data_IF_356806069757
#
_entry.id   IF_356806069757
#
_cell.length_a   1.000
_cell.length_b   1.000
_cell.length_c   1.000
_cell.angle_alpha   90.00
_cell.angle_beta   90.00
_cell.angle_gamma   90.00
#
_symmetry.space_group_name_H-M   'P 1'
#
loop_
_entity.id
_entity.type
_entity.pdbx_description
1 polymer ?
#
# COMPACT_ATOMS: atom_id res chain seq x y z
N UNK A 1 10.92 -48.64 -32.48
CA UNK A 1 9.87 -48.28 -31.85
C UNK A 1 10.66 -48.13 -29.86
N UNK A 2 11.43 -47.01 -30.30
CA UNK A 2 12.31 -46.67 -29.07
C UNK A 2 12.25 -44.84 -28.79
N UNK A 3 11.50 -44.63 -29.76
CA UNK A 3 11.84 -43.27 -29.88
C UNK A 3 11.08 -41.90 -29.60
N UNK A 4 9.66 -42.44 -28.78
CA UNK A 4 8.27 -41.42 -28.27
C UNK A 4 8.18 -41.53 -26.70
N UNK A 5 9.51 -41.78 -26.03
CA UNK A 5 9.60 -41.93 -24.49
C UNK A 5 9.92 -40.67 -23.81
N UNK A 6 10.53 -39.75 -24.47
CA UNK A 6 11.36 -38.75 -23.96
C UNK A 6 10.98 -37.48 -24.37
N UNK A 7 9.77 -36.94 -24.23
CA UNK A 7 8.86 -35.68 -24.44
C UNK A 7 7.85 -35.37 -23.22
N UNK A 8 8.06 -36.07 -22.12
CA UNK A 8 7.32 -36.16 -20.94
C UNK A 8 8.22 -35.10 -19.88
N UNK A 9 9.20 -34.48 -20.95
CA UNK A 9 9.54 -33.16 -19.97
C UNK A 9 8.66 -32.18 -19.11
N UNK A 10 8.02 -32.05 -18.39
CA UNK A 10 7.64 -31.26 -17.27
C UNK A 10 7.70 -29.62 -17.93
N UNK A 11 6.45 -29.38 -18.32
CA UNK A 11 6.18 -28.20 -18.18
C UNK A 11 6.26 -27.59 -16.34
N UNK A 12 7.15 -27.82 -15.80
CA UNK A 12 6.97 -27.30 -14.57
C UNK A 12 6.29 -25.32 -14.79
N UNK A 13 5.36 -25.32 -15.16
CA UNK A 13 4.74 -24.01 -14.57
C UNK A 13 4.80 -23.39 -13.21
N UNK A 14 6.07 -23.01 -13.23
CA UNK A 14 6.08 -22.25 -12.31
C UNK A 14 4.95 -21.20 -12.61
N UNK A 15 3.86 -21.05 -11.76
CA UNK A 15 2.93 -19.74 -11.39
C UNK A 15 3.77 -18.94 -10.70
N UNK A 16 4.14 -18.06 -11.40
CA UNK A 16 4.06 -17.44 -10.47
C UNK A 16 2.97 -16.18 -10.16
N UNK A 17 3.10 -16.60 -8.88
CA UNK A 17 1.74 -15.97 -7.98
C UNK A 17 1.24 -14.73 -8.52
N UNK A 18 1.16 -14.96 -9.32
CA UNK A 18 0.40 -13.28 -9.56
C UNK A 18 -0.56 -12.36 -8.06
N UNK A 19 0.10 -11.38 -7.58
CA UNK A 19 -0.63 -10.85 -6.39
C UNK A 19 -1.85 -10.68 -7.03
N UNK A 20 -3.16 -10.68 -5.73
CA UNK A 20 -4.52 -10.71 -6.24
C UNK A 20 -4.58 -9.19 -6.44
N UNK A 21 -5.18 -8.75 -7.57
CA UNK A 21 -5.75 -6.84 -7.16
C UNK A 21 -7.32 -6.96 -6.22
N UNK A 22 -7.29 -6.56 -5.60
CA UNK A 22 -8.16 -5.93 -4.64
C UNK A 22 -9.63 -5.86 -5.50
N UNK A 23 -10.40 -6.99 -4.46
CA UNK A 23 -11.27 -7.49 -4.38
C UNK A 23 -12.46 -6.65 -4.80
N UNK A 24 -13.36 -6.79 -5.32
CA UNK A 24 -14.73 -5.95 -5.86
C UNK A 24 -15.66 -5.77 -4.45
N UNK A 25 -15.89 -5.82 -3.22
CA UNK A 25 -15.92 -5.57 -2.27
C UNK A 25 -15.38 -4.61 -1.59
N UNK A 26 -13.89 -5.12 -1.86
CA UNK A 26 -12.99 -4.03 -1.03
C UNK A 26 -12.86 -2.84 -1.88
N UNK A 27 -13.21 -2.72 -3.16
CA UNK A 27 -13.05 -1.61 -3.86
C UNK A 27 -14.19 -0.69 -3.88
N UNK A 28 -15.74 -1.44 -3.78
CA UNK A 28 -16.85 -0.40 -3.67
C UNK A 28 -17.24 0.25 -2.39
N UNK A 29 -16.01 0.16 -1.31
CA UNK A 29 -16.11 1.03 -0.04
C UNK A 29 -15.14 2.23 -0.24
N UNK A 30 -14.22 2.23 -1.45
CA UNK A 30 -12.86 2.73 -1.35
C UNK A 30 -13.97 4.31 -1.68
N UNK A 31 -13.48 5.55 -0.99
CA UNK A 31 -14.21 6.62 -1.69
C UNK A 31 -13.45 7.08 -2.33
N UNK A 32 -14.03 8.42 -3.15
CA UNK A 32 -13.02 8.67 -4.58
C UNK A 32 -12.35 10.12 -4.18
N UNK A 33 -12.01 10.51 -2.85
CA UNK A 33 -11.48 11.47 -2.55
C UNK A 33 -10.29 11.35 -1.86
N UNK A 34 -9.60 10.38 -2.38
CA UNK A 34 -8.65 10.18 -1.78
C UNK A 34 -7.22 10.59 -1.67
N UNK A 35 -6.55 10.55 -0.70
CA UNK A 35 -5.19 10.76 -0.65
C UNK A 35 -4.44 9.96 -0.73
N UNK A 36 -4.40 8.79 -0.16
CA UNK A 36 -3.41 7.37 -0.76
C UNK A 36 -4.46 6.17 -0.93
N UNK A 37 -3.96 5.28 -1.32
CA UNK A 37 -4.76 4.04 -1.30
C UNK A 37 -3.74 3.10 -1.34
N UNK A 38 -3.13 2.41 -0.33
CA UNK A 38 -1.88 1.19 -0.43
C UNK A 38 -3.04 -0.47 0.01
N UNK A 39 -2.55 -1.26 -0.85
CA UNK A 39 -3.00 -2.62 -0.86
C UNK A 39 -1.11 -3.66 -0.80
N UNK A 40 -1.55 -4.60 0.28
CA UNK A 40 -0.64 -5.62 0.62
C UNK A 40 -0.80 -6.63 0.41
N UNK A 41 -0.78 -7.40 -0.57
CA UNK A 41 -1.07 -9.03 -0.80
C UNK A 41 -0.19 -10.23 0.34
N UNK A 42 -0.66 -10.17 1.67
CA UNK A 42 -0.16 -10.73 2.59
C UNK A 42 0.61 -12.24 2.56
N UNK A 43 -0.61 -13.08 1.73
CA UNK A 43 -0.25 -14.37 1.08
C UNK A 43 0.98 -14.30 0.88
N UNK A 44 1.15 -13.96 -0.71
CA UNK A 44 2.57 -14.07 -1.50
C UNK A 44 3.99 -12.84 -0.32
N UNK A 45 3.51 -12.02 0.82
CA UNK A 45 4.73 -12.00 1.02
C UNK A 45 4.99 -12.79 2.58
N UNK A 46 4.29 -14.23 3.28
CA UNK A 46 4.71 -14.83 4.26
C UNK A 46 5.66 -15.74 3.98
N UNK A 47 5.74 -15.93 2.92
CA UNK A 47 7.13 -16.76 2.53
C UNK A 47 8.55 -16.03 2.13
N UNK A 48 8.37 -14.99 2.12
CA UNK A 48 9.60 -13.77 2.41
C UNK A 48 10.27 -12.94 3.42
N UNK A 49 11.18 -13.74 4.02
CA UNK A 49 12.09 -13.07 5.50
C UNK A 49 11.95 -11.76 5.45
N UNK A 50 12.29 -11.35 4.66
CA UNK A 50 12.88 -10.17 3.97
C UNK A 50 11.65 -8.97 4.50
N UNK A 51 10.42 -9.64 3.75
CA UNK A 51 9.00 -8.79 3.37
C UNK A 51 8.26 -8.71 4.98
N UNK A 52 8.62 -10.10 5.95
CA UNK A 52 8.70 -9.95 6.88
C UNK A 52 8.96 -9.06 8.13
N UNK A 53 10.52 -8.90 7.93
CA UNK A 53 10.85 -8.10 8.87
C UNK A 53 10.86 -6.92 8.60
N UNK A 54 10.71 -6.38 7.58
CA UNK A 54 10.25 -5.16 6.79
C UNK A 54 8.74 -4.59 7.37
N UNK A 55 8.12 -5.59 7.70
CA UNK A 55 6.37 -5.51 8.18
C UNK A 55 6.97 -5.38 9.58
N UNK A 56 7.64 -6.18 10.35
CA UNK A 56 8.05 -6.25 11.91
C UNK A 56 8.37 -4.63 12.09
N UNK A 57 9.69 -4.14 11.48
CA UNK A 57 10.26 -2.59 11.24
C UNK A 57 9.05 -1.94 11.40
N UNK A 58 8.49 -1.70 10.27
CA UNK A 58 7.22 -0.39 9.72
C UNK A 58 5.90 -0.68 10.23
N UNK A 59 5.27 -1.80 10.49
CA UNK A 59 4.06 -2.10 11.37
C UNK A 59 3.79 -0.50 12.14
N UNK A 60 2.73 0.20 12.21
CA UNK A 60 2.53 1.12 13.34
C UNK A 60 1.64 0.50 14.36
N UNK A 61 1.69 1.67 15.30
CA UNK A 61 1.69 0.79 16.48
C UNK A 61 -0.34 0.51 16.55
N UNK A 62 -0.48 1.63 16.07
CA UNK A 62 -2.71 1.22 15.58
C UNK A 62 -2.51 0.37 14.97
N UNK A 63 -2.07 -0.61 13.87
CA UNK A 63 -2.06 -1.88 12.96
C UNK A 63 -1.70 -2.66 14.10
N UNK A 64 -0.76 -2.81 14.82
CA UNK A 64 -0.19 -3.40 16.01
C UNK A 64 -1.71 -4.00 16.74
N UNK A 65 -2.30 -2.58 17.44
CA UNK A 65 -3.38 -2.76 18.23
C UNK A 65 -4.40 -3.35 17.30
N UNK A 66 -4.51 -3.40 16.15
CA UNK A 66 -5.64 -4.08 15.26
C UNK A 66 -5.39 -5.48 15.06
N UNK A 67 -3.54 -5.62 14.80
CA UNK A 67 -3.96 -7.28 15.16
C UNK A 67 -4.17 -7.98 16.24
N UNK A 68 -3.57 -7.23 17.22
CA UNK A 68 -4.31 -7.80 18.55
C UNK A 68 -5.73 -7.88 18.87
N UNK A 69 -6.46 -7.07 18.67
CA UNK A 69 -7.89 -7.11 18.63
C UNK A 69 -8.41 -8.12 17.53
N UNK A 70 -7.85 -8.17 16.07
CA UNK A 70 -8.84 -9.54 15.51
C UNK A 70 -7.93 -10.93 16.49
N UNK A 71 -7.30 -11.13 17.04
CA UNK A 71 -6.48 -12.15 17.82
C UNK A 71 -7.61 -12.12 18.93
N UNK A 72 -8.11 -11.09 19.46
CA UNK A 72 -9.21 -11.55 20.66
C UNK A 72 -10.66 -12.32 20.08
N UNK A 73 -11.19 -11.51 19.03
CA UNK A 73 -12.06 -12.36 18.66
C UNK A 73 -11.75 -13.46 17.91
N UNK A 74 -10.92 -14.04 17.77
CA UNK A 74 -10.32 -15.36 17.16
C UNK A 74 -10.18 -15.51 15.57
N UNK A 75 -9.93 -14.52 15.21
CA UNK A 75 -9.08 -14.43 13.54
C UNK A 75 -7.74 -14.02 13.78
N UNK A 76 -7.01 -14.98 13.33
CA UNK A 76 -5.77 -15.16 13.36
C UNK A 76 -4.62 -14.20 11.91
N UNK A 77 -3.96 -13.22 12.06
CA UNK A 77 -4.16 -12.19 10.78
C UNK A 77 -3.24 -13.14 9.85
N UNK A 78 -2.06 -13.89 10.35
CA UNK A 78 -1.00 -14.39 9.37
C UNK A 78 -1.82 -15.59 8.79
N UNK A 79 -3.00 -16.04 9.36
CA UNK A 79 -3.65 -17.39 9.15
C UNK A 79 -5.34 -16.72 7.70
N UNK A 80 -5.68 -16.24 8.78
CA UNK A 80 -7.31 -15.65 8.01
C UNK A 80 -7.18 -14.66 7.68
N UNK A 81 -5.93 -13.97 7.48
CA UNK A 81 -5.55 -12.84 6.22
C UNK A 81 -5.23 -12.75 4.89
N UNK A 82 -5.54 -12.84 3.72
CA UNK A 82 -4.79 -13.01 2.41
C UNK A 82 -4.28 -11.43 1.87
N UNK A 83 -5.31 -10.31 2.10
CA UNK A 83 -5.05 -8.86 1.60
C UNK A 83 -5.35 -8.07 2.69
N UNK A 84 -4.62 -7.12 2.71
CA UNK A 84 -4.75 -6.11 3.72
C UNK A 84 -4.78 -4.75 2.87
N UNK A 85 -5.96 -3.84 2.58
CA UNK A 85 -5.79 -2.64 1.81
C UNK A 85 -6.52 -1.24 2.83
N UNK A 86 -5.49 -0.35 2.74
CA UNK A 86 -6.00 0.55 3.61
C UNK A 86 -6.38 2.02 2.49
N UNK A 87 -7.20 2.86 2.76
CA UNK A 87 -8.09 3.93 2.34
C UNK A 87 -7.62 5.00 3.16
N UNK A 88 -6.78 6.24 2.69
CA UNK A 88 -7.12 7.37 3.35
C UNK A 88 -7.34 8.50 2.47
N UNK A 89 -8.71 8.84 2.82
CA UNK A 89 -9.79 10.53 2.42
C UNK A 89 -9.74 11.43 2.95
N UNK A 90 -10.38 12.29 2.72
CA UNK A 90 -10.65 13.38 2.82
C UNK A 90 -12.24 13.78 3.25
N UNK A 91 -12.58 13.92 4.30
CA UNK A 91 -14.03 14.86 4.90
C UNK A 91 -14.25 16.03 5.06
N UNK A 92 -15.29 16.68 4.56
CA UNK A 92 -15.60 18.15 4.62
C UNK A 92 -15.42 18.34 5.97
N UNK A 93 -15.68 17.31 7.25
CA UNK A 93 -15.86 17.92 8.66
C UNK A 93 -14.90 17.62 9.65
N UNK A 94 -14.48 16.33 9.34
CA UNK A 94 -13.53 15.60 10.48
C UNK A 94 -11.81 15.65 10.00
N UNK A 95 -11.31 16.67 8.65
CA UNK A 95 -10.24 16.23 8.31
C UNK A 95 -9.25 14.94 7.85
N UNK A 96 -8.59 13.93 7.48
CA UNK A 96 -8.25 13.21 6.75
C UNK A 96 -8.85 11.97 7.71
N UNK A 97 -8.85 11.00 7.12
CA UNK A 97 -9.33 9.64 7.55
C UNK A 97 -8.69 8.33 6.87
N UNK A 98 -8.59 7.36 7.50
CA UNK A 98 -8.13 6.10 7.27
C UNK A 98 -9.16 4.78 7.17
N UNK A 99 -9.68 4.05 6.17
CA UNK A 99 -10.46 2.78 6.47
C UNK A 99 -9.23 1.55 6.32
N UNK A 100 -9.80 0.57 6.59
CA UNK A 100 -8.78 -0.20 6.69
C UNK A 100 -9.89 -1.47 5.87
N UNK A 101 -9.24 -1.99 4.82
CA UNK A 101 -9.87 -3.43 4.97
C UNK A 101 -9.05 -4.77 4.46
N UNK A 102 -9.58 -5.84 5.23
CA UNK A 102 -9.14 -7.10 5.30
C UNK A 102 -9.96 -7.87 4.52
N UNK A 103 -9.32 -9.17 3.73
CA UNK A 103 -9.95 -10.06 3.29
C UNK A 103 -9.48 -10.98 3.06
N UNK A 104 -9.78 -11.97 3.48
CA UNK A 104 -9.07 -13.78 3.52
C UNK A 104 -9.86 -15.21 3.93
N UNK A 105 -9.99 -15.81 4.42
CA UNK A 105 -10.89 -17.04 4.06
C UNK A 105 -11.32 -17.40 5.57
N UNK A 106 -11.62 -16.24 6.08
CA UNK A 106 -11.92 -16.32 7.86
C UNK A 106 -13.32 -16.99 7.75
N UNK A 107 -14.00 -17.61 9.15
CA UNK A 107 -15.02 -18.03 9.48
C UNK A 107 -15.60 -17.03 10.12
N UNK A 108 -16.42 -16.09 9.27
CA UNK A 108 -17.55 -15.40 9.81
C UNK A 108 -18.25 -15.55 11.26
N UNK A 109 -19.10 -17.23 10.75
CA UNK A 109 -19.90 -17.18 12.10
C UNK A 109 -19.43 -17.69 13.14
N UNK A 110 -17.96 -18.16 13.01
CA UNK A 110 -17.18 -18.23 13.92
C UNK A 110 -16.63 -17.41 15.16
N UNK A 111 -16.42 -16.05 14.24
CA UNK A 111 -15.89 -14.73 14.80
C UNK A 111 -17.24 -14.00 15.76
N UNK A 112 -18.58 -13.98 14.88
CA UNK A 112 -19.96 -13.20 14.91
C UNK A 112 -20.52 -14.40 16.34
N UNK A 113 -19.82 -15.65 16.78
CA UNK A 113 -20.37 -16.16 17.82
C UNK A 113 -19.56 -16.26 19.10
N UNK A 114 -18.29 -15.81 18.77
CA UNK A 114 -16.96 -15.38 19.70
C UNK A 114 -17.36 -14.46 20.70
N UNK A 115 -17.79 -12.98 19.54
CA UNK A 115 -17.99 -11.86 19.61
C UNK A 115 -19.14 -11.48 20.58
N UNK A 116 -20.13 -12.26 20.50
CA UNK A 116 -21.48 -12.39 20.98
C UNK A 116 -20.99 -13.23 22.47
N UNK A 117 -20.21 -14.10 22.37
CA UNK A 117 -20.03 -14.70 23.95
C UNK A 117 -19.12 -13.74 24.81
N UNK A 118 -18.43 -12.44 24.08
CA UNK A 118 -17.55 -11.35 24.87
C UNK A 118 -18.62 -10.29 24.92
N UNK A 119 -19.82 -10.37 24.78
CA UNK A 119 -20.90 -9.07 25.19
C UNK A 119 -20.99 -8.45 23.75
N UNK A 120 -20.10 -8.28 22.93
CA UNK A 120 -20.21 -7.05 21.98
C UNK A 120 -21.15 -6.84 21.00
N UNK A 121 -22.00 -5.78 21.14
CA UNK A 121 -23.02 -5.80 20.72
C UNK A 121 -22.95 -4.46 19.62
N UNK A 122 -23.43 -5.16 18.15
CA UNK A 122 -23.47 -4.06 17.16
C UNK A 122 -23.93 -3.02 17.41
N UNK A 123 -23.91 -2.23 16.23
CA UNK A 123 -24.73 -0.70 16.16
C UNK A 123 -25.14 -1.08 14.64
N UNK A 124 -26.41 -0.57 14.84
CA UNK A 124 -26.55 -0.75 13.20
C UNK A 124 -26.50 0.52 11.97
N UNK A 125 -26.33 0.37 11.39
CA UNK A 125 -26.06 1.70 10.44
C UNK A 125 -26.28 1.27 9.42
N UNK A 126 -27.41 2.39 8.33
CA UNK A 126 -28.19 1.18 7.35
C UNK A 126 -28.27 -0.39 7.29
N UNK A 127 -28.35 -0.53 6.29
CA UNK A 127 -28.00 -2.33 6.04
C UNK A 127 -26.76 -2.82 7.11
N UNK A 128 -26.02 -2.75 7.48
CA UNK A 128 -24.85 -3.15 8.07
C UNK A 128 -24.50 -3.47 9.51
N UNK A 129 -24.06 -4.05 10.18
CA UNK A 129 -23.80 -4.29 11.32
C UNK A 129 -22.35 -3.40 12.05
N UNK A 130 -22.16 -2.64 12.72
CA UNK A 130 -21.29 -1.97 13.07
C UNK A 130 -20.41 -2.74 14.67
N UNK A 131 -19.46 -3.26 14.69
CA UNK A 131 -18.91 -4.15 15.87
C UNK A 131 -17.95 -3.42 16.69
N UNK A 132 -18.14 -2.92 17.98
CA UNK A 132 -16.81 -2.50 18.84
C UNK A 132 -15.83 -3.65 18.82
N UNK A 133 -14.75 -2.73 18.70
CA UNK A 133 -13.66 -3.38 18.96
C UNK A 133 -12.50 -2.80 20.26
N UNK A 134 -11.56 -4.16 20.61
CA UNK A 134 -10.43 -3.12 21.91
C UNK A 134 -9.57 -2.27 21.07
N UNK A 135 -9.09 -1.45 21.68
CA UNK A 135 -8.41 -0.26 21.08
C UNK A 135 -9.19 0.99 20.54
N UNK A 136 -10.44 1.10 20.57
CA UNK A 136 -11.33 2.09 20.19
C UNK A 136 -11.74 2.12 18.70
N UNK A 137 -11.10 0.72 18.32
CA UNK A 137 -11.66 0.43 16.69
C UNK A 137 -12.97 0.04 16.69
N UNK A 138 -13.59 -0.27 15.42
CA UNK A 138 -14.75 -0.50 14.93
C UNK A 138 -14.81 -1.49 13.55
N UNK A 139 -15.68 -2.37 13.45
CA UNK A 139 -15.73 -3.25 12.27
C UNK A 139 -16.82 -3.68 11.89
N UNK A 140 -16.60 -3.90 10.33
CA UNK A 140 -18.22 -4.48 9.52
C UNK A 140 -17.90 -5.32 8.58
N UNK A 141 -18.73 -6.66 8.58
CA UNK A 141 -18.11 -7.50 7.68
C UNK A 141 -18.91 -6.80 6.36
N UNK A 142 -18.84 -6.74 5.36
CA UNK A 142 -19.00 -6.82 3.76
C UNK A 142 -19.20 -7.75 3.48
N UNK A 143 -18.33 -9.42 3.98
CA UNK A 143 -19.72 -10.02 3.16
C UNK A 143 -19.08 -10.87 3.91
N UNK A 144 -18.58 -12.85 3.61
CA UNK A 144 -18.46 -13.52 4.39
C UNK A 144 -16.37 -13.59 4.20
N UNK A 145 -16.18 -13.40 3.77
CA UNK A 145 -15.08 -13.11 3.03
C UNK A 145 -14.18 -11.46 3.28
N UNK A 146 -14.57 -10.78 3.86
CA UNK A 146 -13.90 -9.25 3.63
C UNK A 146 -14.96 -7.98 4.73
N UNK A 147 -14.06 -7.83 5.31
CA UNK A 147 -14.13 -7.15 6.82
C UNK A 147 -13.43 -5.28 6.40
N UNK A 148 -14.41 -4.52 6.86
CA UNK A 148 -14.09 -3.28 7.08
C UNK A 148 -13.34 -3.33 8.61
N UNK A 149 -12.29 -2.51 8.70
CA UNK A 149 -11.86 -1.72 9.89
C UNK A 149 -11.40 -0.35 10.52
N UNK A 150 -11.75 0.30 11.22
CA UNK A 150 -11.16 1.49 11.31
C UNK A 150 -11.81 2.39 12.33
N UNK A 151 -11.82 3.57 12.85
CA UNK A 151 -12.39 4.39 13.65
C UNK A 151 -14.39 4.60 12.94
N UNK A 152 -15.39 4.88 13.96
CA UNK A 152 -16.89 4.93 13.11
C UNK A 152 -16.61 5.61 12.18
N UNK A 153 -15.94 6.73 11.99
CA UNK A 153 -16.31 7.83 10.96
C UNK A 153 -15.79 6.99 9.84
N UNK A 154 -15.15 6.95 9.76
CA UNK A 154 -13.98 5.74 8.56
C UNK A 154 -14.94 4.84 8.02
N UNK A 155 -15.31 4.45 8.70
CA UNK A 155 -16.05 2.84 8.28
C UNK A 155 -18.01 3.16 7.64
N UNK A 156 -18.25 4.60 8.86
CA UNK A 156 -19.14 4.81 8.14
C UNK A 156 -19.72 5.60 6.64
N UNK A 157 -18.00 6.14 5.91
CA UNK A 157 -18.38 7.12 5.25
C UNK A 157 -17.69 5.96 4.00
N UNK A 158 -17.16 4.74 4.17
CA UNK A 158 -16.43 3.39 3.29
C UNK A 158 -17.99 2.61 3.08
N UNK A 159 -18.95 2.71 4.35
CA UNK A 159 -20.21 1.77 3.76
C UNK A 159 -21.61 2.46 3.20
N UNK A 160 -21.50 3.87 3.35
CA UNK A 160 -21.97 5.26 2.29
C UNK A 160 -21.20 5.45 0.83
N UNK A 161 -20.19 4.79 0.47
CA UNK A 161 -19.43 4.61 -0.64
C UNK A 161 -20.63 3.53 -1.15
N UNK A 162 -19.97 2.70 -0.62
CA UNK A 162 -20.87 0.94 -0.64
C UNK A 162 -22.12 1.26 -1.63
N UNK A 163 -22.84 2.08 -0.50
CA UNK A 163 -24.32 2.34 -1.08
C UNK A 163 -24.65 2.89 -1.90
N UNK A 164 -23.61 3.75 -2.05
CA UNK A 164 -23.37 4.96 -3.84
C UNK A 164 -24.34 6.34 -2.96
N UNK A 165 -24.13 6.45 -1.54
CA UNK A 165 -24.01 7.76 -1.11
C UNK A 165 -23.28 8.68 -1.19
N UNK A 166 -21.85 7.72 -1.55
CA UNK A 166 -20.42 8.86 -1.18
C UNK A 166 -20.07 8.00 -2.72
N UNK A 167 -19.34 9.48 -3.57
CA UNK A 167 -18.59 8.77 -4.79
C UNK A 167 -17.34 8.36 -4.41
N UNK A 168 -17.13 6.62 -5.24
CA UNK A 168 -16.27 5.68 -4.80
C UNK A 168 -14.98 5.93 -5.81
N UNK A 169 -14.25 5.13 -5.97
CA UNK A 169 -12.82 5.38 -6.46
C UNK A 169 -13.18 5.65 -7.76
N UNK A 170 -13.74 4.21 -8.30
CA UNK A 170 -14.23 4.48 -9.97
C UNK A 170 -14.63 5.65 -10.40
N UNK A 171 -15.13 6.92 -9.74
CA UNK A 171 -15.19 8.40 -10.14
C UNK A 171 -14.00 8.93 -10.10
N UNK A 172 -13.00 8.81 -9.64
CA UNK A 172 -12.42 9.23 -9.78
C UNK A 172 -10.83 8.56 -11.14
N UNK A 173 -11.20 9.14 -12.03
CA UNK A 173 -10.09 8.53 -13.29
C UNK A 173 -8.72 8.47 -13.40
N UNK A 174 -7.86 9.26 -12.56
CA UNK A 174 -6.48 9.20 -12.33
C UNK A 174 -5.80 8.29 -11.60
N UNK A 175 -6.81 8.30 -10.26
CA UNK A 175 -6.49 7.45 -9.06
C UNK A 175 -6.42 5.70 -9.79
N UNK A 176 -7.71 6.10 -10.94
CA UNK A 176 -8.54 4.47 -11.16
C UNK A 176 -7.52 3.98 -12.18
N UNK A 177 -6.89 4.99 -12.87
CA UNK A 177 -6.27 4.56 -14.22
C UNK A 177 -4.78 4.24 -13.48
N UNK A 178 -3.95 4.93 -12.56
CA UNK A 178 -2.54 4.74 -11.54
C UNK A 178 -2.69 3.36 -11.06
N UNK A 179 -3.97 3.48 -10.58
CA UNK A 179 -4.19 1.59 -9.62
C UNK A 179 -4.16 1.12 -11.04
N UNK A 180 -4.70 0.36 -12.14
CA UNK A 180 -4.39 -0.45 -13.02
C UNK A 180 -2.94 -0.81 -13.03
N UNK A 181 -2.16 -0.06 -13.24
CA UNK A 181 -0.78 0.07 -13.52
C UNK A 181 0.05 -1.02 -12.47
N UNK A 182 -0.68 -0.84 -11.16
CA UNK A 182 0.10 -1.31 -10.30
C UNK A 182 -0.90 -2.56 -9.46
N UNK A 183 -1.78 -2.67 -9.67
CA UNK A 183 -2.95 -3.24 -8.33
C UNK A 183 -2.21 -4.80 -8.50
N UNK A 184 -1.37 -5.67 -9.79
CA UNK A 184 -1.03 -6.77 -9.82
C UNK A 184 0.23 -7.13 -8.72
N UNK A 185 0.92 -6.25 -8.00
CA UNK A 185 1.87 -6.02 -7.37
C UNK A 185 1.68 -6.85 -6.03
N UNK A 186 2.61 -7.44 -5.04
CA UNK A 186 1.82 -8.10 -3.73
C UNK A 186 2.02 -6.86 -3.01
N UNK A 187 2.71 -5.70 -2.96
CA UNK A 187 2.34 -4.36 -2.00
C UNK A 187 2.31 -2.78 -3.11
N UNK A 188 1.12 -2.47 -3.45
CA UNK A 188 1.50 -1.77 -4.05
C UNK A 188 0.78 -0.10 -3.57
N UNK A 189 0.97 1.05 -3.75
CA UNK A 189 0.32 2.22 -3.43
C UNK A 189 0.28 3.03 -4.51
N UNK A 190 -1.13 4.09 -4.41
CA UNK A 190 -1.27 5.20 -5.64
C UNK A 190 -1.67 6.86 -4.63
N UNK A 191 -1.04 7.45 -4.90
CA UNK A 191 -0.94 8.68 -4.20
C UNK A 191 -1.71 9.91 -4.70
N UNK A 192 -2.93 10.67 -4.72
CA UNK A 192 -3.14 11.88 -5.08
C UNK A 192 -2.13 12.99 -5.79
N UNK A 193 -2.48 14.17 -6.47
CA UNK A 193 -1.42 15.38 -6.02
C UNK A 193 -0.83 15.72 -4.69
N UNK A 194 -1.73 15.91 -3.80
CA UNK A 194 -1.60 16.36 -2.35
C UNK A 194 -0.42 14.96 -1.75
N UNK A 195 -0.66 13.89 -1.84
CA UNK A 195 -0.29 12.68 -1.00
C UNK A 195 1.18 12.26 -1.69
N UNK A 196 1.14 12.48 -3.18
CA UNK A 196 2.50 13.36 -3.71
C UNK A 196 3.47 14.35 -3.24
N UNK A 197 3.32 15.42 -3.56
CA UNK A 197 3.41 16.60 -2.93
C UNK A 197 4.18 16.08 -1.30
N UNK A 198 3.16 15.60 -0.67
CA UNK A 198 3.53 15.00 0.92
C UNK A 198 5.15 13.95 0.65
N UNK A 199 4.66 13.16 0.07
CA UNK A 199 6.04 12.01 -0.08
C UNK A 199 7.44 12.62 -0.42
N UNK A 200 7.37 13.24 -1.46
CA UNK A 200 8.18 14.22 -2.09
C UNK A 200 8.90 15.02 -1.11
N UNK A 201 8.40 15.87 -0.92
CA UNK A 201 8.33 17.15 0.63
C UNK A 201 9.14 15.87 1.84
N UNK A 202 8.36 15.32 2.26
CA UNK A 202 9.09 14.59 3.59
C UNK A 202 10.88 13.46 2.79
N UNK A 203 10.71 13.11 1.42
CA UNK A 203 11.69 11.80 0.89
C UNK A 203 12.62 13.01 0.94
N UNK A 204 12.45 14.42 0.52
CA UNK A 204 13.56 15.15 -0.03
C UNK A 204 13.96 16.51 1.06
N UNK A 205 13.33 16.27 2.57
CA UNK A 205 13.72 17.04 3.39
C UNK A 205 14.06 18.59 3.36
N UNK A 206 15.26 19.02 3.53
CA UNK A 206 15.35 20.63 3.42
C UNK A 206 15.88 20.73 1.76
N UNK A 207 16.57 19.49 1.05
CA UNK A 207 16.18 20.02 -0.75
C UNK A 207 14.90 19.86 -1.04
N UNK A 208 13.71 20.12 -0.06
CA UNK A 208 12.65 20.60 -1.37
C UNK A 208 12.79 22.23 -1.17
N UNK A 209 13.64 22.64 -0.48
CA UNK A 209 13.53 24.53 -0.26
C UNK A 209 14.43 24.86 -1.37
N UNK A 210 14.49 24.20 -2.87
CA UNK A 210 15.42 24.60 -3.79
C UNK A 210 13.84 25.29 -4.61
N UNK A 211 14.33 26.61 -4.95
CA UNK A 211 13.57 27.29 -5.65
C UNK A 211 12.54 26.40 -6.81
N UNK A 212 13.12 25.48 -7.78
CA UNK A 212 12.63 24.78 -8.69
C UNK A 212 11.41 23.73 -7.90
N UNK A 213 11.14 23.14 -7.09
CA UNK A 213 10.28 22.43 -6.33
C UNK A 213 9.03 22.95 -5.99
N UNK A 214 8.65 24.57 -5.90
CA UNK A 214 7.72 24.87 -5.78
C UNK A 214 7.05 25.38 -6.78
N UNK A 215 7.95 25.50 -8.34
CA UNK A 215 7.43 25.68 -9.44
C UNK A 215 6.44 24.39 -10.10
N UNK A 216 7.64 22.92 -9.68
CA UNK A 216 7.20 22.00 -10.01
C UNK A 216 6.04 21.10 -9.40
N UNK A 217 5.65 21.26 -7.92
CA UNK A 217 4.82 20.71 -7.52
C UNK A 217 3.41 20.86 -7.73
N UNK A 218 3.17 22.00 -8.40
CA UNK A 218 1.61 22.97 -8.79
C UNK A 218 1.57 21.74 -9.95
N UNK A 219 2.93 20.92 -10.47
CA UNK A 219 2.15 20.15 -11.79
C UNK A 219 2.19 18.99 -11.69
N UNK A 220 2.65 18.13 -10.53
CA UNK A 220 2.07 16.69 -10.16
C UNK A 220 0.90 16.59 -10.05
N UNK A 221 0.82 15.46 -10.45
CA UNK A 221 -0.85 14.85 -10.91
C UNK A 221 -1.39 13.75 -9.85
N UNK A 222 -0.11 13.11 -9.60
CA UNK A 222 0.00 11.65 -8.78
C UNK A 222 1.26 10.89 -8.68
N UNK A 223 1.14 9.83 -7.96
CA UNK A 223 2.32 9.28 -8.04
C UNK A 223 1.96 7.35 -7.50
N UNK A 224 2.48 6.19 -8.07
CA UNK A 224 1.92 5.38 -7.90
C UNK A 224 3.27 4.16 -7.34
N UNK A 225 3.81 3.60 -6.65
CA UNK A 225 4.44 2.49 -6.18
C UNK A 225 4.44 0.78 -6.14
N UNK A 226 5.25 0.20 -6.94
CA UNK A 226 4.94 -1.44 -6.61
C UNK A 226 6.30 -1.42 -5.82
N UNK A 227 5.98 -2.78 -4.56
CA UNK A 227 7.11 -3.11 -4.31
C UNK A 227 6.94 -4.98 -4.42
N UNK A 228 8.06 -5.98 -4.82
CA UNK A 228 8.51 -7.12 -4.87
C UNK A 228 9.16 -7.45 -4.16
N UNK A 229 9.04 -8.99 -3.18
CA UNK A 229 10.24 -9.45 -2.93
C UNK A 229 10.74 -10.73 -3.30
N UNK A 230 10.34 -11.14 -4.78
CA UNK A 230 11.35 -12.03 -5.56
C UNK A 230 12.30 -12.09 -5.85
N UNK A 231 13.09 -13.15 -5.60
CA UNK A 231 14.83 -12.62 -5.90
C UNK A 231 15.31 -11.43 -5.53
N UNK A 232 14.80 -11.31 -4.18
CA UNK A 232 15.21 -9.84 -3.19
C UNK A 232 14.28 -8.82 -3.73
N UNK A 233 14.91 -7.40 -2.96
CA UNK A 233 13.49 -6.45 -3.18
C UNK A 233 13.75 -5.52 -4.41
N UNK A 234 12.12 -5.71 -4.66
CA UNK A 234 12.07 -4.51 -6.57
C UNK A 234 11.61 -3.38 -5.80
N UNK A 235 11.47 -2.24 -6.07
CA UNK A 235 10.75 -1.13 -5.80
C UNK A 235 10.81 -0.13 -6.97
N UNK A 236 9.34 -0.42 -7.62
CA UNK A 236 9.53 0.66 -8.78
C UNK A 236 8.30 1.94 -8.05
N UNK A 237 8.77 3.21 -8.70
CA UNK A 237 7.89 4.35 -8.56
C UNK A 237 7.93 5.27 -9.23
N UNK A 238 6.57 5.75 -9.88
CA UNK A 238 6.49 6.45 -10.81
C UNK A 238 5.50 8.17 -10.44
N UNK A 239 5.93 9.12 -10.61
CA UNK A 239 5.90 10.49 -10.42
C UNK A 239 5.07 10.70 -11.37
N UNK A 240 3.36 11.21 -11.70
CA UNK A 240 2.30 11.43 -12.79
C UNK A 240 3.03 12.61 -12.48
N UNK A 241 3.41 13.87 -13.66
CA UNK A 241 3.21 15.11 -13.99
C UNK A 241 2.42 15.93 -15.26
N UNK A 242 2.10 16.62 -14.95
CA UNK A 242 1.23 17.42 -16.76
C UNK A 242 1.72 17.15 -17.58
N UNK A 243 3.09 17.17 -17.90
CA UNK A 243 3.88 17.29 -19.18
C UNK A 243 5.32 17.08 -18.54
N UNK A 244 6.22 17.05 -19.99
CA UNK A 244 7.27 16.32 -20.08
C UNK A 244 8.57 17.51 -19.82
N UNK A 245 8.04 18.63 -19.60
CA UNK A 245 8.97 19.08 -19.22
C UNK A 245 9.45 18.97 -17.73
N UNK A 246 7.97 18.97 -17.22
CA UNK A 246 7.90 19.24 -15.67
C UNK A 246 8.87 17.77 -15.52
N UNK A 247 8.06 16.82 -15.85
CA UNK A 247 9.30 15.42 -16.15
C UNK A 247 10.43 15.46 -15.82
N UNK A 248 10.97 16.03 -16.71
CA UNK A 248 12.22 16.23 -17.00
C UNK A 248 12.89 17.00 -15.31
N UNK A 249 12.30 18.32 -15.42
CA UNK A 249 12.56 19.23 -14.28
C UNK A 249 12.65 18.04 -12.69
N UNK A 250 11.47 17.16 -12.44
CA UNK A 250 11.53 16.24 -10.89
C UNK A 250 12.33 15.33 -11.32
N UNK A 251 12.92 14.82 -12.61
CA UNK A 251 14.17 14.14 -12.63
C UNK A 251 15.27 14.26 -12.39
N UNK A 252 15.08 15.69 -12.82
CA UNK A 252 16.78 16.57 -12.64
C UNK A 252 17.03 16.76 -10.97
N UNK A 253 15.78 17.05 -10.73
CA UNK A 253 16.12 17.14 -9.26
C UNK A 253 16.30 16.18 -8.21
N UNK A 254 15.59 14.55 -8.37
CA UNK A 254 15.58 13.74 -7.70
C UNK A 254 17.14 13.12 -7.99
N UNK A 255 17.83 13.23 -9.40
CA UNK A 255 18.90 13.00 -9.56
C UNK A 255 20.07 13.72 -8.92
N UNK A 256 19.74 14.57 -8.80
CA UNK A 256 20.43 16.03 -8.05
C UNK A 256 20.57 15.58 -6.63
N UNK A 257 19.43 15.01 -6.05
CA UNK A 257 19.35 14.73 -4.70
C UNK A 257 20.56 13.37 -4.21
N UNK A 258 20.35 12.59 -5.34
CA UNK A 258 20.94 11.56 -5.09
C UNK A 258 22.25 11.48 -5.12
N UNK A 259 22.77 12.23 -5.75
CA UNK A 259 23.95 12.71 -6.26
C UNK A 259 24.41 13.08 -4.58
N UNK A 260 23.94 14.18 -3.97
CA UNK A 260 23.93 14.98 -3.04
C UNK A 260 24.51 13.89 -1.80
N UNK A 261 23.23 12.45 -1.68
CA UNK A 261 23.03 12.06 -0.69
C UNK A 261 24.65 10.70 -1.14
N UNK A 262 24.78 10.40 -1.87
CA UNK A 262 25.87 9.83 -1.93
C UNK A 262 27.05 10.10 -1.74
N UNK A 263 27.23 11.65 -1.72
CA UNK A 263 28.49 12.26 -0.94
C UNK A 263 28.88 11.92 0.34
N UNK A 264 27.79 12.01 1.13
CA UNK A 264 27.59 11.92 2.86
C UNK A 264 26.92 10.56 3.05
N UNK A 265 26.53 9.48 2.12
CA UNK A 265 26.12 8.24 2.32
C UNK A 265 27.23 7.09 2.94
N UNK A 266 26.62 6.63 3.99
CA UNK A 266 27.22 5.31 4.95
C UNK A 266 27.40 4.37 3.71
N UNK A 267 28.34 3.17 3.88
CA UNK A 267 28.48 1.99 3.22
C UNK A 267 27.35 1.27 2.56
N UNK A 268 26.40 1.04 3.21
CA UNK A 268 24.99 0.96 3.21
C UNK A 268 24.25 2.04 2.47
N UNK A 269 23.99 3.00 2.18
CA UNK A 269 23.30 3.73 1.64
C UNK A 269 23.62 3.87 0.31
N UNK A 270 25.35 4.18 0.22
CA UNK A 270 25.65 4.21 -1.15
C UNK A 270 25.73 3.08 -1.94
N UNK A 271 25.48 1.55 -1.52
CA UNK A 271 24.64 0.37 -2.10
C UNK A 271 23.35 1.04 -2.95
N UNK A 272 22.56 1.39 -1.81
CA UNK A 272 20.95 1.98 -1.73
C UNK A 272 21.09 2.91 -3.18
N UNK A 273 22.00 4.13 -3.19
CA UNK A 273 21.85 5.20 -4.14
C UNK A 273 22.39 4.13 -5.26
N UNK A 274 23.41 3.29 -5.37
CA UNK A 274 23.98 2.95 -6.61
C UNK A 274 22.52 1.97 -7.36
N UNK A 275 22.18 1.32 -6.68
CA UNK A 275 20.75 0.46 -6.77
C UNK A 275 19.48 1.18 -7.26
N UNK A 276 19.73 2.55 -7.53
CA UNK A 276 18.59 3.30 -8.08
C UNK A 276 19.09 4.07 -8.98
N UNK A 277 17.79 3.39 -9.89
CA UNK A 277 18.05 4.20 -11.43
C UNK A 277 16.89 5.64 -11.47
N UNK A 278 17.00 6.49 -11.74
CA UNK A 278 15.54 7.11 -12.37
C UNK A 278 15.80 7.90 -13.36
N UNK A 279 14.96 7.91 -14.25
CA UNK A 279 14.34 8.12 -15.48
C UNK A 279 13.52 9.15 -15.95
N UNK A 280 12.71 9.73 -17.25
CA UNK A 280 11.58 10.36 -17.65
C UNK A 280 11.54 9.83 -18.58
N UNK A 281 10.09 9.73 -18.72
CA UNK A 281 9.52 8.86 -20.65
C UNK A 281 8.03 9.64 -20.31
N UNK A 282 7.62 10.66 -21.12
CA UNK A 282 6.36 11.85 -21.34
C UNK A 282 6.54 12.58 -20.43
N UNK A 283 5.10 12.55 -19.77
CA UNK A 283 5.08 12.93 -18.28
C UNK A 283 5.50 12.12 -17.05
N UNK A 284 5.79 10.96 -17.30
CA UNK A 284 5.98 10.75 -16.05
C UNK A 284 7.35 10.49 -15.55
N UNK A 285 7.71 10.15 -14.52
CA UNK A 285 9.49 9.89 -13.71
C UNK A 285 9.33 8.89 -13.09
N UNK A 286 10.00 7.73 -13.27
CA UNK A 286 10.22 6.87 -13.03
C UNK A 286 11.26 6.27 -11.79
N UNK A 287 11.17 5.64 -11.09
CA UNK A 287 12.42 5.32 -10.53
C UNK A 287 12.67 4.03 -9.49
N UNK A 288 13.54 3.25 -9.99
CA UNK A 288 13.46 1.80 -10.04
C UNK A 288 14.71 1.73 -9.08
N UNK A 289 14.20 0.63 -7.67
CA UNK A 289 15.57 0.53 -6.89
C UNK A 289 15.59 -1.60 -6.71
N UNK A 290 16.66 -1.81 -6.82
CA UNK A 290 16.52 -3.29 -6.74
C UNK A 290 17.90 -3.52 -5.85
N UNK A 291 17.98 -4.21 -4.97
CA UNK A 291 18.85 -4.99 -4.39
C UNK A 291 18.81 -6.38 -4.05
N UNK A 292 19.58 -7.21 -3.50
CA UNK A 292 19.35 -8.74 -2.78
C UNK A 292 18.89 -8.40 -1.34
N UNK A 293 18.38 -9.55 -0.87
CA UNK A 293 17.84 -9.23 0.43
C UNK A 293 19.16 -9.02 1.64
N UNK A 294 20.09 -9.36 1.51
CA UNK A 294 21.09 -9.04 2.32
C UNK A 294 21.45 -7.71 1.85
N UNK A 295 21.29 -6.96 0.83
CA UNK A 295 21.51 -5.33 1.01
C UNK A 295 20.45 -4.63 1.46
N UNK A 296 19.27 -5.04 1.13
CA UNK A 296 18.32 -4.45 1.67
C UNK A 296 18.08 -4.71 3.55
N UNK A 297 18.33 -5.81 3.35
CA UNK A 297 18.60 -5.92 5.67
C UNK A 297 19.43 -5.38 6.03
N UNK A 298 20.87 -4.83 5.23
CA UNK A 298 21.69 -3.87 5.60
C UNK A 298 20.90 -2.68 5.80
N UNK A 299 20.50 -2.36 4.51
CA UNK A 299 19.85 -0.77 4.59
C UNK A 299 18.83 -0.59 5.27
N UNK A 300 17.89 -1.51 5.93
CA UNK A 300 16.50 -1.42 7.03
C UNK A 300 17.14 -0.88 8.40
N UNK A 301 18.35 -0.93 8.56
CA UNK A 301 19.14 -0.81 9.54
C UNK A 301 20.11 0.78 10.02
N UNK A 302 19.41 1.42 8.25
CA UNK A 302 20.46 3.15 8.16
C UNK A 302 19.53 3.96 8.63
N UNK A 303 20.44 5.32 9.05
CA UNK A 303 19.66 6.07 8.69
C UNK A 303 18.62 6.84 7.91
N UNK A 304 19.19 6.33 6.53
CA UNK A 304 18.39 6.70 5.68
C UNK A 304 17.24 6.30 5.50
N UNK A 305 16.89 4.68 5.65
CA UNK A 305 15.60 4.13 5.93
C UNK A 305 14.83 4.35 7.06
N UNK A 306 14.98 4.88 8.12
CA UNK A 306 14.68 5.42 9.26
C UNK A 306 14.03 7.22 8.72
N UNK A 307 14.69 8.04 8.36
CA UNK A 307 14.19 8.79 7.49
C UNK A 307 13.04 9.05 6.73
N UNK A 308 13.05 8.16 6.07
CA UNK A 308 12.02 7.85 5.01
C UNK A 308 10.39 7.22 5.01
N UNK A 309 11.13 6.70 6.68
CA UNK A 309 9.85 5.71 7.39
C UNK A 309 9.30 5.95 8.55
N UNK A 310 9.80 7.11 9.06
CA UNK A 310 9.07 8.23 10.23
C UNK A 310 8.89 10.08 9.51
#
# INVERSE_FOLDING_TARGET
MRLLRLLAISLLLTTVAAALPINSSARSCVPGDLLQLISVDYRSLKDSPTAMALKQQLMPDNIKQFEAALKGIGLDPDKDIDSLTFASFRTNKQGLKTVGVAAGPFNRAAVLKKMKLQKYVPKKYNNSDIYPMDGGFVMSFLDESTLLFGDSTSIRVALDTRDGQVMGLDTNGNMADMMADVDSAPVWSILDQQGTQNALHSAMGDASKIADYESVKKRLVGSRYAMSFSNGVNFDMTVVTSDSTTAATVSSLLKGYMLYKKMSATPAEKIAVENTSIDSDGSNVGMHFKASDQQFQSLMHSELFAAVTH
#
